data_IF_142045679319
#
_entry.id   IF_142045679319
#
_cell.length_a   1.000
_cell.length_b   1.000
_cell.length_c   1.000
_cell.angle_alpha   90.00
_cell.angle_beta   90.00
_cell.angle_gamma   90.00
#
_symmetry.space_group_name_H-M   'P 1'
#
loop_
_entity.id
_entity.type
_entity.pdbx_description
1 polymer ?
#
# COMPACT_ATOMS: atom_id res chain seq x y z
N UNK A 1 -15.74 0.21 -2.45
CA UNK A 1 -16.43 -1.06 -2.85
C UNK A 1 -15.54 -2.31 -3.62
N UNK A 2 -14.53 -1.69 -3.94
CA UNK A 2 -13.68 -2.65 -4.86
C UNK A 2 -12.51 -3.69 -3.88
N UNK A 3 -12.30 -2.63 -2.46
CA UNK A 3 -11.36 -3.73 -1.78
C UNK A 3 -12.06 -4.66 -0.82
N UNK A 4 -13.34 -4.47 -0.90
CA UNK A 4 -14.19 -5.40 0.12
C UNK A 4 -15.67 -5.14 -0.47
N UNK A 5 -16.17 -6.34 -1.23
CA UNK A 5 -17.70 -6.13 -1.14
C UNK A 5 -18.67 -5.90 -0.50
N UNK A 6 -18.52 -6.45 0.79
CA UNK A 6 -19.51 -6.10 1.74
C UNK A 6 -19.08 -5.61 2.95
N UNK A 7 -19.41 -3.74 2.94
CA UNK A 7 -19.16 -3.32 3.78
C UNK A 7 -20.12 -2.20 4.58
N UNK A 8 -19.68 -1.91 5.77
CA UNK A 8 -20.87 -1.15 6.82
C UNK A 8 -19.79 0.29 6.99
N UNK A 9 -20.45 0.99 7.51
CA UNK A 9 -19.97 2.54 8.24
C UNK A 9 -20.54 2.94 9.37
N UNK A 10 -20.10 3.11 10.63
CA UNK A 10 -20.40 3.99 11.21
C UNK A 10 -19.89 5.79 11.12
N UNK A 11 -20.56 6.33 11.15
CA UNK A 11 -20.39 7.69 10.76
C UNK A 11 -21.29 8.68 12.56
N UNK A 12 -20.14 9.45 12.42
CA UNK A 12 -20.48 10.32 13.56
C UNK A 12 -21.85 11.52 13.34
N UNK A 13 -21.79 12.50 14.36
CA UNK A 13 -22.83 13.34 14.03
C UNK A 13 -22.55 14.31 12.94
N UNK A 14 -23.55 14.74 11.99
CA UNK A 14 -23.29 15.60 11.06
C UNK A 14 -21.95 14.79 10.35
N UNK A 15 -21.88 13.89 9.71
CA UNK A 15 -20.77 13.47 9.45
C UNK A 15 -19.20 14.16 9.62
N UNK A 16 -19.40 14.22 10.82
CA UNK A 16 -18.13 14.99 11.11
C UNK A 16 -16.40 13.83 11.43
N UNK A 17 -16.88 12.74 11.26
CA UNK A 17 -15.87 11.47 11.03
C UNK A 17 -17.52 9.95 10.53
N UNK A 18 -15.77 9.57 10.06
CA UNK A 18 -16.29 8.27 9.12
C UNK A 18 -15.55 7.05 9.39
N UNK A 19 -16.50 5.80 9.71
CA UNK A 19 -15.30 4.62 10.01
C UNK A 19 -15.71 3.67 9.23
N UNK A 20 -14.97 3.33 7.94
CA UNK A 20 -15.65 2.15 6.95
C UNK A 20 -15.38 0.94 7.71
N UNK A 21 -16.03 -0.20 7.80
CA UNK A 21 -16.24 -1.41 8.38
C UNK A 21 -16.23 -2.80 7.15
N UNK A 22 -15.46 -3.23 6.79
CA UNK A 22 -15.37 -4.58 5.55
C UNK A 22 -15.71 -5.02 6.66
N UNK A 23 -16.73 -5.77 6.25
CA UNK A 23 -17.51 -7.28 6.78
C UNK A 23 -17.43 -8.50 6.43
N UNK A 24 -17.23 -9.40 6.61
CA UNK A 24 -16.93 -10.58 6.33
C UNK A 24 -18.16 -11.21 7.15
N UNK A 25 -19.47 -12.10 6.73
CA UNK A 25 -20.39 -12.49 7.34
C UNK A 25 -20.51 -13.87 7.64
N UNK A 26 -19.67 -14.81 7.07
CA UNK A 26 -19.30 -16.28 6.86
C UNK A 26 -18.41 -16.46 7.53
N UNK A 27 -18.37 -17.65 8.41
CA UNK A 27 -19.65 -18.25 9.30
C UNK A 27 -19.81 -17.42 10.08
N UNK A 28 -19.05 -16.38 10.94
CA UNK A 28 -19.06 -15.76 11.93
C UNK A 28 -19.04 -14.18 11.21
N UNK A 29 -19.70 -12.96 12.21
CA UNK A 29 -19.38 -11.63 11.58
C UNK A 29 -18.08 -10.81 12.08
N UNK A 30 -17.59 -10.98 10.85
CA UNK A 30 -16.24 -10.61 11.19
C UNK A 30 -15.72 -8.89 10.59
N UNK A 31 -14.93 -8.12 11.24
CA UNK A 31 -14.11 -7.03 10.70
C UNK A 31 -13.14 -7.17 10.10
N UNK A 32 -12.48 -7.08 8.81
CA UNK A 32 -11.88 -7.66 8.36
C UNK A 32 -10.61 -6.72 7.53
N UNK A 33 -9.63 -5.97 7.77
CA UNK A 33 -8.88 -5.47 6.76
C UNK A 33 -8.96 -6.19 5.64
N UNK A 34 -9.18 -5.45 4.64
CA UNK A 34 -9.07 -6.18 3.24
C UNK A 34 -7.47 -5.71 2.60
N UNK A 35 -6.88 -6.90 2.09
CA UNK A 35 -6.27 -6.25 1.45
C UNK A 35 -5.91 -5.33 0.53
N UNK A 36 -4.73 -5.05 -0.14
CA UNK A 36 -4.68 -3.74 -0.84
C UNK A 36 -5.40 -2.39 -0.24
N UNK A 37 -5.57 -2.59 1.11
CA UNK A 37 -5.83 -1.39 2.19
C UNK A 37 -4.97 -1.27 3.14
N UNK A 38 -3.66 -0.47 3.34
CA UNK A 38 -2.93 -0.43 4.38
C UNK A 38 -3.72 0.20 5.48
N UNK A 39 -4.74 0.82 5.54
CA UNK A 39 -5.10 1.79 6.61
C UNK A 39 -6.68 1.97 6.79
N UNK A 40 -7.17 2.00 7.62
CA UNK A 40 -8.73 1.86 7.55
C UNK A 40 -8.61 3.06 8.90
N UNK A 41 -9.53 2.50 10.33
CA UNK A 41 -10.12 3.18 10.99
C UNK A 41 -10.89 4.64 10.89
N UNK A 42 -11.48 5.61 11.65
CA UNK A 42 -12.23 6.52 11.41
C UNK A 42 -11.22 7.44 11.06
N UNK A 43 -12.25 8.21 9.94
CA UNK A 43 -11.45 9.35 8.86
C UNK A 43 -12.40 10.28 9.51
N UNK A 44 -12.04 12.07 9.33
CA UNK A 44 -12.53 13.17 9.77
C UNK A 44 -11.93 13.88 11.17
N UNK A 45 -12.92 14.17 11.70
CA UNK A 45 -12.58 14.56 12.89
C UNK A 45 -11.84 13.10 13.78
N UNK A 46 -10.23 13.64 14.97
CA UNK A 46 -10.01 12.42 15.71
C UNK A 46 -10.62 12.55 16.61
N UNK A 47 -11.41 11.23 17.01
CA UNK A 47 -11.81 10.77 17.84
C UNK A 47 -10.82 10.91 19.73
N UNK A 48 -11.71 11.84 20.56
CA UNK A 48 -10.92 11.10 21.58
C UNK A 48 -11.06 9.93 22.43
N UNK A 49 -9.85 9.77 23.20
CA UNK A 49 -9.53 8.81 23.59
C UNK A 49 -11.01 7.66 24.27
N UNK A 50 -11.71 8.32 24.79
CA UNK A 50 -12.93 8.06 25.40
C UNK A 50 -13.65 7.07 24.30
N UNK A 51 -14.05 8.43 23.64
CA UNK A 51 -15.25 8.12 22.45
C UNK A 51 -14.58 7.17 21.69
N UNK A 52 -13.20 7.11 21.01
CA UNK A 52 -12.85 5.82 20.76
C UNK A 52 -12.80 4.11 21.28
N UNK A 53 -12.78 4.24 22.59
CA UNK A 53 -12.70 3.01 23.33
C UNK A 53 -14.46 2.77 23.39
N UNK A 54 -15.30 3.83 23.36
CA UNK A 54 -16.40 2.99 23.56
C UNK A 54 -17.48 2.78 21.93
N UNK A 55 -16.36 3.01 20.99
CA UNK A 55 -16.86 2.74 19.50
C UNK A 55 -16.00 1.13 19.44
N UNK A 56 -14.98 1.56 19.67
CA UNK A 56 -14.13 0.24 19.90
C UNK A 56 -15.25 -0.82 20.56
N UNK A 57 -15.30 -0.54 21.73
CA UNK A 57 -16.47 -1.86 22.71
C UNK A 57 -17.38 -2.17 21.91
N UNK A 58 -17.77 -1.34 21.50
CA UNK A 58 -19.50 -1.10 20.30
C UNK A 58 -19.30 -2.46 19.30
N UNK A 59 -17.81 -2.24 18.52
CA UNK A 59 -17.52 -2.48 17.41
C UNK A 59 -17.27 -3.95 17.80
N UNK A 60 -17.20 -4.21 18.73
CA UNK A 60 -16.58 -5.58 19.26
C UNK A 60 -17.05 -6.59 19.75
N UNK A 61 -18.24 -6.07 20.44
CA UNK A 61 -20.01 -6.41 20.98
C UNK A 61 -20.74 -7.04 19.39
N UNK A 62 -20.67 -6.37 18.35
CA UNK A 62 -21.03 -6.46 17.06
C UNK A 62 -20.60 -7.67 16.35
N UNK A 63 -19.45 -8.17 16.42
CA UNK A 63 -18.86 -9.05 15.62
C UNK A 63 -17.65 -10.03 16.58
N UNK A 64 -17.30 -11.07 15.87
CA UNK A 64 -16.70 -11.81 16.67
C UNK A 64 -15.26 -11.79 16.66
N UNK A 65 -14.77 -10.82 15.20
CA UNK A 65 -13.52 -10.93 15.55
C UNK A 65 -13.23 -9.87 15.03
N UNK A 66 -12.43 -8.67 14.89
CA UNK A 66 -12.36 -7.53 14.31
C UNK A 66 -11.10 -7.19 14.70
N UNK A 67 -10.56 -7.15 13.38
CA UNK A 67 -8.94 -6.48 13.16
C UNK A 67 -9.11 -5.32 11.94
N UNK A 68 -7.92 -3.99 12.46
CA UNK A 68 -8.47 -3.03 11.67
C UNK A 68 -6.61 -2.33 12.41
N UNK A 69 -6.62 -1.52 11.03
CA UNK A 69 -5.01 -1.05 10.98
C UNK A 69 -5.40 0.40 11.02
N UNK A 70 -4.99 1.55 11.59
CA UNK A 70 -5.58 3.07 11.98
C UNK A 70 -4.80 3.67 11.01
N UNK A 71 -5.38 4.90 10.67
CA UNK A 71 -4.63 5.85 10.16
C UNK A 71 -3.50 6.52 10.45
N UNK A 72 -2.74 7.07 9.96
CA UNK A 72 -1.94 8.26 10.58
C UNK A 72 -2.22 9.10 11.67
N UNK A 73 -3.02 9.35 11.89
CA UNK A 73 -3.90 10.33 12.74
C UNK A 73 -3.55 9.73 14.13
N UNK A 74 -3.45 8.63 14.28
CA UNK A 74 -3.65 8.08 16.02
C UNK A 74 -2.33 7.23 16.04
N UNK A 75 -1.44 8.06 16.93
CA UNK A 75 -0.35 7.70 17.20
C UNK A 75 -0.51 6.75 18.85
N UNK A 76 -1.72 6.51 19.04
CA UNK A 76 -2.28 6.00 20.48
C UNK A 76 -3.51 5.10 20.51
N UNK A 77 -4.05 4.19 20.57
CA UNK A 77 -5.20 3.78 21.12
C UNK A 77 -5.39 3.35 23.01
N UNK A 78 -6.60 3.50 23.31
CA UNK A 78 -6.65 3.09 24.20
C UNK A 78 -7.25 1.90 24.84
N UNK A 79 -6.86 0.91 24.06
CA UNK A 79 -6.95 -0.46 23.65
C UNK A 79 -5.76 -0.86 23.46
N UNK A 80 -5.22 -2.33 23.33
CA UNK A 80 -4.00 -3.05 22.64
C UNK A 80 -3.83 -3.09 21.33
N UNK A 81 -2.68 -2.61 21.17
CA UNK A 81 -2.46 -2.57 19.46
C UNK A 81 -0.98 -3.06 19.20
N UNK A 82 -0.91 -3.23 17.93
CA UNK A 82 0.86 -3.86 17.52
C UNK A 82 0.91 -2.48 16.43
N UNK A 83 2.74 -2.71 16.77
CA UNK A 83 2.84 -1.20 15.53
C UNK A 83 3.25 -1.74 14.24
N UNK A 84 2.95 -1.13 13.04
CA UNK A 84 3.36 -1.39 12.18
C UNK A 84 4.40 -0.07 10.96
N UNK A 85 4.89 -0.91 10.32
CA UNK A 85 5.86 0.45 9.78
C UNK A 85 5.57 0.27 8.35
N UNK A 86 5.48 2.10 7.70
CA UNK A 86 4.85 1.94 6.36
C UNK A 86 6.28 3.22 6.29
N UNK A 87 6.63 3.19 4.79
CA UNK A 87 7.76 4.26 4.31
C UNK A 87 7.16 5.30 3.67
N UNK A 88 7.59 6.17 3.67
CA UNK A 88 7.12 7.52 2.97
C UNK A 88 7.66 8.47 2.37
N UNK A 89 8.27 8.99 1.39
CA UNK A 89 8.93 10.05 0.61
C UNK A 89 8.23 11.17 0.30
N UNK A 90 8.58 12.43 0.87
CA UNK A 90 7.80 13.53 0.91
C UNK A 90 8.82 14.11 -0.68
N UNK A 91 7.93 14.81 -2.04
CA UNK A 91 8.49 15.29 -2.93
C UNK A 91 8.50 16.54 -3.34
N UNK A 92 8.76 17.34 -1.70
CA UNK A 92 8.77 18.85 -1.90
C UNK A 92 10.14 19.55 -2.62
N UNK A 93 11.09 18.80 -2.76
CA UNK A 93 12.73 19.00 -2.95
C UNK A 93 12.70 19.71 -4.70
N UNK A 94 13.75 19.81 -4.92
CA UNK A 94 14.08 19.55 -6.47
C UNK A 94 14.75 18.14 -6.59
N UNK A 95 14.68 17.85 -8.18
CA UNK A 95 15.49 16.27 -8.48
C UNK A 95 16.67 16.18 -7.61
N UNK A 96 17.52 17.55 -7.97
CA UNK A 96 19.09 16.75 -7.43
C UNK A 96 19.04 16.95 -5.73
N UNK A 97 18.06 17.80 -5.21
CA UNK A 97 17.68 17.64 -3.83
C UNK A 97 17.19 16.23 -3.32
N UNK A 98 16.15 15.69 -4.36
CA UNK A 98 15.52 14.59 -3.88
C UNK A 98 17.12 12.76 -4.10
N UNK A 99 17.90 13.31 -5.05
CA UNK A 99 18.68 12.19 -5.77
C UNK A 99 20.58 12.55 -4.69
N UNK A 100 20.28 13.96 -3.77
CA UNK A 100 21.20 13.46 -2.95
C UNK A 100 20.56 12.73 -1.29
N UNK A 101 19.64 12.90 -1.33
CA UNK A 101 19.45 12.02 -0.52
C UNK A 101 19.41 10.24 -0.34
N UNK A 102 19.76 9.88 -1.65
CA UNK A 102 20.13 8.69 -2.16
C UNK A 102 21.10 8.42 -1.20
N UNK A 103 21.08 6.80 -0.85
CA UNK A 103 22.61 6.12 -0.48
C UNK A 103 23.26 5.65 -1.76
N UNK A 104 24.56 5.30 -1.37
CA UNK A 104 25.73 4.80 -2.00
C UNK A 104 24.70 3.34 -2.74
N UNK A 105 24.19 2.59 -2.40
CA UNK A 105 23.13 1.34 -3.04
C UNK A 105 22.33 1.93 -4.43
N UNK A 106 21.82 2.96 -4.13
CA UNK A 106 20.94 3.67 -4.72
C UNK A 106 21.48 4.20 -6.33
N UNK A 107 22.81 4.90 -6.22
CA UNK A 107 23.76 5.37 -7.05
C UNK A 107 24.22 4.19 -7.81
N UNK A 108 24.44 3.35 -7.14
CA UNK A 108 25.68 2.03 -7.42
C UNK A 108 24.44 1.73 -8.79
N UNK A 109 23.38 1.12 -8.31
CA UNK A 109 22.16 0.42 -9.00
C UNK A 109 21.73 1.44 -10.15
N UNK A 110 21.51 2.47 -10.01
CA UNK A 110 21.32 3.54 -10.70
C UNK A 110 22.39 3.39 -12.56
N UNK A 111 23.59 3.89 -11.68
CA UNK A 111 24.48 3.08 -12.49
C UNK A 111 24.92 2.69 -13.45
N UNK A 112 24.24 0.97 -12.64
CA UNK A 112 24.33 -0.38 -13.62
C UNK A 112 22.56 0.08 -14.17
N UNK A 113 22.04 0.53 -14.27
CA UNK A 113 20.77 0.55 -15.16
C UNK A 113 21.21 1.37 -16.29
N UNK A 114 21.93 2.34 -15.96
CA UNK A 114 22.43 3.85 -17.15
C UNK A 114 23.60 3.12 -18.36
N UNK A 115 24.80 1.76 -17.63
CA UNK A 115 25.41 0.99 -18.20
C UNK A 115 24.89 -0.35 -19.08
N UNK A 116 23.63 -0.59 -18.68
CA UNK A 116 22.58 -1.87 -19.05
C UNK A 116 21.60 -0.97 -20.30
N UNK A 117 21.77 0.03 -20.64
CA UNK A 117 20.65 1.12 -21.37
C UNK A 117 19.26 0.75 -21.07
N UNK A 118 19.36 0.98 -19.37
CA UNK A 118 17.40 0.53 -19.24
C UNK A 118 16.69 1.38 -19.79
N UNK A 119 15.71 1.81 -20.21
CA UNK A 119 14.86 2.85 -20.49
C UNK A 119 13.04 2.86 -19.71
N UNK A 120 13.08 3.68 -19.41
CA UNK A 120 11.51 3.80 -18.60
C UNK A 120 10.82 4.58 -19.78
N UNK A 121 9.20 3.91 -19.42
CA UNK A 121 8.53 4.41 -20.11
C UNK A 121 7.61 4.48 -19.10
N UNK A 122 6.21 5.80 -19.32
CA UNK A 122 4.82 5.85 -18.16
C UNK A 122 3.85 6.05 -19.63
N UNK A 123 2.36 5.09 -18.91
CA UNK A 123 1.26 4.95 -19.70
C UNK A 123 0.47 4.85 -18.97
N UNK A 124 -0.69 5.80 -19.23
CA UNK A 124 -2.05 5.67 -18.48
C UNK A 124 -3.24 4.57 -18.88
N UNK A 125 -2.81 3.88 -20.03
CA UNK A 125 -3.58 2.14 -19.94
C UNK A 125 -3.07 1.42 -19.00
N UNK A 126 -4.23 0.29 -18.74
CA UNK A 126 -4.23 -0.10 -17.42
C UNK A 126 -2.63 -1.07 -18.22
N UNK A 127 -1.91 -2.12 -18.02
CA UNK A 127 -1.36 -3.45 -18.49
C UNK A 127 -0.83 -4.13 -17.25
N UNK A 128 -1.21 -5.12 -17.80
CA UNK A 128 -1.59 -6.96 -16.72
C UNK A 128 0.27 -7.38 -16.69
N UNK A 129 0.67 -6.88 -17.39
CA UNK A 129 2.45 -7.22 -17.08
C UNK A 129 2.57 -7.86 -15.95
N UNK A 130 2.66 -6.50 -14.91
CA UNK A 130 3.17 -7.00 -13.23
C UNK A 130 2.79 -7.73 -12.86
N UNK A 131 0.64 -8.04 -13.01
CA UNK A 131 0.41 -9.16 -12.14
C UNK A 131 0.52 -10.16 -12.82
N UNK A 132 0.78 -11.02 -14.09
CA UNK A 132 1.74 -11.76 -15.29
C UNK A 132 2.92 -12.56 -14.09
N UNK A 133 3.46 -11.30 -14.22
CA UNK A 133 5.02 -11.41 -13.90
C UNK A 133 5.29 -11.72 -12.56
N UNK A 134 3.90 -11.11 -11.26
CA UNK A 134 4.24 -11.69 -10.44
C UNK A 134 3.82 -12.90 -9.92
N UNK A 135 2.75 -13.28 -10.27
CA UNK A 135 1.92 -14.66 -10.55
C UNK A 135 3.27 -15.68 -10.79
N UNK A 136 3.71 -15.67 -11.74
CA UNK A 136 4.82 -16.45 -11.99
C UNK A 136 5.82 -16.48 -11.29
N UNK A 137 5.91 -15.35 -10.74
CA UNK A 137 7.87 -15.29 -9.30
C UNK A 137 7.14 -15.32 -8.15
N UNK A 138 6.92 -14.34 -7.59
CA UNK A 138 7.01 -14.18 -5.59
C UNK A 138 5.55 -14.11 -5.92
N UNK A 139 4.25 -14.13 -6.17
CA UNK A 139 3.21 -14.23 -5.66
C UNK A 139 2.86 -16.17 -5.86
N UNK A 140 3.55 -16.89 -6.49
CA UNK A 140 3.53 -18.50 -7.05
C UNK A 140 2.96 -19.12 -5.77
N UNK A 141 2.10 -20.16 -5.24
CA UNK A 141 2.02 -20.47 -4.50
C UNK A 141 1.53 -20.11 -3.14
N UNK A 142 1.55 -18.75 -3.07
CA UNK A 142 0.85 -17.90 -2.51
C UNK A 142 -0.85 -17.91 -2.23
N UNK A 143 -1.35 -18.10 -1.14
CA UNK A 143 -3.14 -18.66 -1.13
C UNK A 143 -3.82 -17.88 -1.37
N UNK A 144 -3.34 -16.83 -0.33
CA UNK A 144 -4.51 -15.37 -0.49
C UNK A 144 -3.97 -14.77 -2.08
N UNK A 145 -3.02 -14.92 -2.48
CA UNK A 145 -2.64 -14.40 -3.58
C UNK A 145 -3.65 -15.03 -4.84
N UNK A 146 -4.84 -15.19 -4.40
CA UNK A 146 -5.71 -16.20 -6.08
C UNK A 146 -6.13 -14.92 -6.96
N UNK A 147 -7.02 -15.47 -7.81
CA UNK A 147 -7.78 -14.84 -8.78
C UNK A 147 -8.55 -14.02 -8.92
N UNK A 148 -9.35 -13.79 -7.45
CA UNK A 148 -10.14 -13.03 -7.17
C UNK A 148 -9.24 -11.40 -6.29
N UNK A 149 -8.17 -11.88 -5.46
CA UNK A 149 -6.65 -10.86 -5.24
C UNK A 149 -6.52 -10.12 -6.44
N UNK A 150 -6.15 -10.63 -7.91
CA UNK A 150 -5.95 -10.07 -8.93
C UNK A 150 -6.75 -9.29 -9.71
N UNK A 151 -7.80 -9.75 -9.64
CA UNK A 151 -9.23 -9.16 -9.98
C UNK A 151 -9.48 -7.50 -9.13
N UNK A 152 -8.81 -7.71 -8.18
CA UNK A 152 -9.27 -6.43 -6.68
C UNK A 152 -7.64 -5.70 -7.29
N UNK A 153 -6.57 -5.75 -7.88
CA UNK A 153 -6.11 -5.31 -8.34
C UNK A 153 -6.00 -4.36 -9.36
N UNK A 154 -6.99 -5.14 -10.38
CA UNK A 154 -7.61 -4.90 -11.64
C UNK A 154 -8.77 -3.72 -11.72
N UNK A 155 -9.73 -4.15 -10.44
CA UNK A 155 -10.80 -3.37 -10.59
C UNK A 155 -10.04 -1.97 -9.69
N UNK A 156 -9.47 -1.86 -9.06
CA UNK A 156 -9.24 -1.00 -8.29
C UNK A 156 -8.47 0.10 -9.10
N UNK A 157 -6.91 -0.35 -9.79
CA UNK A 157 -6.49 0.30 -10.52
C UNK A 157 -7.83 1.00 -11.84
N UNK A 158 -8.53 0.28 -12.38
CA UNK A 158 -9.81 0.48 -13.53
C UNK A 158 -10.48 1.83 -12.72
N UNK A 159 -10.42 1.54 -11.19
CA UNK A 159 -11.32 2.86 -11.00
C UNK A 159 -10.27 4.15 -10.95
N UNK A 160 -8.97 3.93 -10.68
CA UNK A 160 -8.31 5.37 -11.10
C UNK A 160 -8.05 5.78 -12.15
N UNK A 161 -7.97 4.83 -13.18
CA UNK A 161 -8.00 5.16 -14.61
C UNK A 161 -8.60 5.43 -14.78
N UNK A 162 -10.12 5.74 -14.72
CA UNK A 162 -11.04 6.12 -14.86
C UNK A 162 -11.16 8.03 -14.73
N UNK A 163 -10.34 8.28 -13.96
CA UNK A 163 -10.13 9.50 -13.40
C UNK A 163 -9.29 10.14 -13.36
N UNK A 164 -8.07 9.42 -14.18
CA UNK A 164 -7.02 10.18 -14.76
C UNK A 164 -6.04 9.93 -13.62
N UNK A 165 -6.05 9.15 -12.37
CA UNK A 165 -5.38 8.84 -10.71
C UNK A 165 -4.99 7.60 -11.17
N UNK A 166 -4.54 6.98 -12.51
CA UNK A 166 -3.71 6.25 -11.96
C UNK A 166 -2.92 6.12 -13.83
N UNK A 167 -1.52 5.45 -13.10
CA UNK A 167 -0.25 5.56 -14.79
C UNK A 167 0.28 4.25 -13.83
N UNK A 168 1.16 3.44 -15.20
CA UNK A 168 2.06 2.46 -15.40
C UNK A 168 3.40 3.09 -15.41
N UNK A 169 4.39 2.87 -14.80
CA UNK A 169 5.76 3.07 -15.13
C UNK A 169 6.65 1.90 -15.23
N UNK A 170 7.37 1.82 -16.38
CA UNK A 170 7.94 0.36 -17.04
C UNK A 170 9.16 0.86 -17.29
N UNK A 171 9.74 -0.25 -17.17
CA UNK A 171 11.61 -0.16 -17.48
C UNK A 171 11.61 -1.45 -18.57
N UNK A 172 12.55 -0.94 -19.51
CA UNK A 172 12.32 -1.87 -20.68
C UNK A 172 14.17 -2.17 -20.70
N UNK A 173 14.72 -3.26 -21.07
CA UNK A 173 16.17 -3.77 -21.33
C UNK A 173 16.00 -4.55 -22.54
N UNK A 174 16.95 -3.62 -24.04
CA UNK A 174 16.75 -4.36 -24.95
C UNK A 174 15.26 -4.05 -25.60
N UNK A 175 14.44 -3.22 -25.48
CA UNK A 175 12.74 -3.69 -25.82
C UNK A 175 12.04 -4.58 -25.33
N UNK A 176 12.71 -5.02 -24.03
CA UNK A 176 11.06 -5.91 -23.50
C UNK A 176 11.17 -5.51 -21.93
N UNK A 177 9.88 -5.45 -21.58
CA UNK A 177 9.70 -5.11 -20.29
C UNK A 177 10.81 -5.97 -19.54
N UNK A 178 11.00 -5.46 -18.34
CA UNK A 178 11.62 -6.15 -17.25
C UNK A 178 11.29 -5.81 -15.70
N UNK A 179 10.44 -4.67 -15.71
CA UNK A 179 9.98 -3.74 -14.17
C UNK A 179 8.75 -3.09 -14.18
N UNK A 180 8.01 -2.95 -13.45
CA UNK A 180 6.77 -2.22 -13.96
C UNK A 180 6.21 -1.58 -12.70
N UNK A 181 5.79 -0.83 -12.64
CA UNK A 181 5.17 -0.47 -11.29
C UNK A 181 3.41 0.74 -11.80
N UNK A 182 2.43 -0.22 -10.86
CA UNK A 182 1.31 0.55 -11.06
C UNK A 182 1.43 1.56 -10.18
N UNK A 183 1.43 2.92 -10.30
CA UNK A 183 0.68 4.05 -9.47
C UNK A 183 -0.37 4.48 -9.77
N UNK A 184 -0.73 4.96 -8.43
CA UNK A 184 -2.20 5.86 -7.77
C UNK A 184 -2.17 7.13 -7.18
N UNK A 185 -2.90 7.71 -7.59
CA UNK A 185 -2.54 9.30 -7.82
C UNK A 185 -3.79 9.33 -6.83
N UNK A 186 -3.46 10.45 -5.66
CA UNK A 186 -4.69 10.94 -4.95
C UNK A 186 -4.32 12.47 -4.96
N UNK A 187 -5.28 12.96 -3.82
CA UNK A 187 -5.17 14.81 -3.45
C UNK A 187 -3.46 14.92 -3.54
N UNK A 188 -2.88 14.06 -2.12
CA UNK A 188 -1.81 14.64 -1.68
C UNK A 188 -1.46 13.04 -1.79
N UNK A 189 -1.47 11.93 -2.28
CA UNK A 189 -0.34 10.81 -2.11
C UNK A 189 -0.23 10.31 -3.44
N UNK A 190 0.88 10.04 -3.90
CA UNK A 190 1.56 9.02 -4.83
C UNK A 190 1.19 7.53 -4.09
N UNK A 191 0.68 6.49 -4.38
CA UNK A 191 0.65 4.82 -4.02
C UNK A 191 1.20 4.20 -5.14
N UNK A 192 2.49 3.86 -4.46
CA UNK A 192 2.85 2.76 -4.92
C UNK A 192 2.41 1.55 -4.79
N UNK A 193 1.02 0.81 -5.88
CA UNK A 193 0.19 0.24 -5.81
C UNK A 193 0.35 -0.75 -5.52
N UNK A 194 1.25 -1.27 -6.89
CA UNK A 194 1.58 -2.62 -7.02
C UNK A 194 2.71 -2.77 -7.98
N UNK A 195 3.63 -3.91 -7.93
CA UNK A 195 4.67 -4.06 -8.69
C UNK A 195 5.27 -5.18 -9.22
N UNK A 196 6.21 -5.54 -10.15
CA UNK A 196 6.83 -6.71 -10.38
C UNK A 196 7.92 -6.40 -11.13
N UNK A 197 8.86 -7.29 -11.47
CA UNK A 197 9.93 -7.05 -11.80
C UNK A 197 10.44 -9.07 -11.71
N UNK A 198 10.88 -9.29 -13.36
CA UNK A 198 11.81 -10.23 -13.24
C UNK A 198 13.62 -10.16 -12.76
N UNK A 199 14.20 -11.35 -13.17
CA UNK A 199 15.50 -11.21 -12.88
C UNK A 199 16.97 -10.51 -13.47
N UNK A 200 16.09 -10.32 -14.81
CA UNK A 200 17.42 -9.47 -15.63
C UNK A 200 16.87 -7.85 -14.83
N UNK A 201 15.98 -7.06 -14.21
CA UNK A 201 15.55 -6.19 -13.89
C UNK A 201 16.22 -6.19 -12.56
N UNK A 202 16.19 -7.14 -11.58
CA UNK A 202 17.10 -7.28 -10.39
C UNK A 202 18.74 -7.15 -10.48
N UNK A 203 19.09 -7.25 -11.70
CA UNK A 203 20.97 -7.33 -12.18
C UNK A 203 20.87 -6.26 -12.77
N UNK A 204 20.18 -5.50 -13.29
CA UNK A 204 20.36 -4.48 -13.80
C UNK A 204 19.90 -3.30 -13.75
N UNK A 205 19.03 -2.90 -12.41
CA UNK A 205 19.25 -1.62 -11.72
C UNK A 205 18.10 -1.35 -11.88
N UNK A 206 16.97 -1.97 -13.06
CA UNK A 206 15.78 -1.75 -13.64
C UNK A 206 14.46 -1.15 -12.37
N UNK A 207 14.62 -1.22 -11.84
CA UNK A 207 13.31 -0.90 -10.56
C UNK A 207 13.99 0.48 -9.84
N UNK A 208 15.00 0.28 -9.33
CA UNK A 208 15.67 1.63 -9.09
C UNK A 208 15.37 3.11 -10.14
N UNK A 209 15.70 2.40 -11.77
CA UNK A 209 15.37 3.60 -12.57
C UNK A 209 14.02 3.91 -12.53
N UNK A 210 12.91 3.30 -12.62
CA UNK A 210 11.71 3.41 -12.30
C UNK A 210 11.23 4.29 -11.16
N UNK A 211 11.87 3.90 -10.05
CA UNK A 211 11.86 4.80 -8.76
C UNK A 211 12.39 6.01 -8.99
N UNK A 212 13.69 6.34 -9.67
CA UNK A 212 14.03 7.56 -10.11
C UNK A 212 13.42 8.39 -10.76
N UNK A 213 12.82 7.66 -11.73
CA UNK A 213 12.02 8.53 -12.89
C UNK A 213 10.91 8.70 -11.98
N UNK A 214 9.96 8.05 -11.09
CA UNK A 214 8.58 8.66 -10.35
C UNK A 214 8.84 9.87 -9.83
N UNK A 215 10.03 9.53 -8.60
CA UNK A 215 10.86 10.88 -8.10
C UNK A 215 10.68 12.03 -8.66
N UNK A 216 11.65 12.24 -9.91
CA UNK A 216 11.48 13.14 -10.99
C UNK A 216 10.71 13.70 -11.87
N UNK A 217 9.61 12.91 -12.36
CA UNK A 217 8.12 13.23 -12.36
C UNK A 217 7.49 13.95 -11.61
N UNK A 218 7.59 13.76 -10.34
CA UNK A 218 6.68 14.46 -9.14
C UNK A 218 7.34 15.15 -8.34
N UNK A 219 8.45 15.57 -8.41
CA UNK A 219 9.25 16.31 -7.49
C UNK A 219 8.80 17.67 -7.41
N UNK A 220 9.13 18.52 -6.52
CA UNK A 220 8.53 19.70 -6.28
C UNK A 220 7.30 19.96 -6.14
N UNK A 221 6.46 19.15 -5.72
CA UNK A 221 4.84 18.96 -5.00
C UNK A 221 5.13 18.62 -4.01
N UNK A 222 3.49 18.98 -3.68
CA UNK A 222 2.79 18.95 -1.95
C UNK A 222 2.63 17.34 -1.59
N UNK A 223 3.27 16.32 -3.08
CA UNK A 223 2.52 14.67 -2.14
C UNK A 223 3.40 13.98 -1.53
N UNK A 224 3.49 13.48 -1.32
CA UNK A 224 3.95 12.09 -0.98
C UNK A 224 4.35 10.90 -1.52
N UNK A 225 4.92 9.88 -2.03
CA UNK A 225 5.04 9.14 -2.47
C UNK A 225 5.04 7.90 -1.21
N UNK A 226 3.85 7.40 -1.00
CA UNK A 226 3.72 6.41 -0.43
C UNK A 226 3.99 4.75 -0.55
N UNK A 227 4.99 4.35 -0.35
CA UNK A 227 5.51 2.59 -0.61
C UNK A 227 4.63 1.44 -0.02
N UNK A 228 3.65 1.93 0.58
CA UNK A 228 2.62 1.10 0.90
C UNK A 228 3.50 -0.53 1.69
N UNK A 229 2.89 -1.27 2.38
CA UNK A 229 3.46 -2.58 2.71
C UNK A 229 4.93 -2.65 2.95
N UNK A 230 5.55 -1.70 3.85
CA UNK A 230 6.99 -1.82 4.32
C UNK A 230 7.30 -2.35 5.73
N UNK A 231 6.35 -3.40 6.29
CA UNK A 231 6.57 -4.28 7.27
C UNK A 231 7.67 -5.24 6.89
N UNK A 232 8.06 -5.80 5.41
CA UNK A 232 9.23 -6.63 5.46
C UNK A 232 10.75 -5.45 5.56
N UNK A 233 11.37 -5.88 6.04
CA UNK A 233 12.56 -5.26 6.35
C UNK A 233 13.66 -4.54 5.12
N UNK A 234 13.27 -6.04 4.26
CA UNK A 234 14.25 -5.83 2.86
C UNK A 234 13.27 -4.45 1.90
N UNK A 235 12.01 -4.90 1.66
CA UNK A 235 11.24 -3.63 1.28
C UNK A 235 11.81 -1.87 2.06
N UNK A 236 11.41 -2.14 3.44
CA UNK A 236 11.37 -0.75 3.67
C UNK A 236 13.13 -0.26 3.53
N UNK A 237 14.21 -0.89 3.82
CA UNK A 237 15.39 -0.75 3.35
C UNK A 237 15.56 -0.16 2.32
N UNK A 238 14.94 -1.00 1.12
CA UNK A 238 15.25 -0.31 -0.30
C UNK A 238 14.40 0.74 -0.45
N UNK A 239 13.01 1.37 -0.10
CA UNK A 239 12.23 2.61 0.08
C UNK A 239 12.96 3.31 1.01
N UNK A 240 13.92 3.67 2.16
CA UNK A 240 14.47 4.37 2.73
C UNK A 240 15.96 4.61 1.93
N UNK A 241 16.62 3.51 1.60
CA UNK A 241 17.36 4.27 0.67
C UNK A 241 16.83 5.04 -0.77
N UNK A 242 16.24 5.44 -0.53
CA UNK A 242 15.41 6.64 -1.45
C UNK A 242 15.81 8.29 -1.09
N UNK A 243 15.93 7.84 0.41
CA UNK A 243 15.24 9.15 1.18
C UNK A 243 13.96 8.72 1.66
N UNK A 244 13.23 7.98 1.97
CA UNK A 244 12.03 7.80 2.55
C UNK A 244 12.69 8.03 4.04
N UNK A 245 10.69 8.05 5.04
CA UNK A 245 10.89 7.90 6.20
C UNK A 245 9.85 7.06 6.86
N UNK A 246 10.55 6.30 7.94
CA UNK A 246 9.29 5.19 8.21
C UNK A 246 8.22 6.09 9.21
N UNK A 247 7.02 5.60 8.73
CA UNK A 247 5.74 6.13 9.53
C UNK A 247 5.36 5.04 10.31
N UNK A 248 4.87 5.31 11.73
CA UNK A 248 4.49 4.27 12.15
C UNK A 248 2.28 4.32 12.36
N UNK A 249 1.79 3.25 11.69
CA UNK A 249 0.34 2.66 11.95
C UNK A 249 0.65 1.78 12.78
N UNK A 250 -1.06 1.86 13.56
CA UNK A 250 -1.47 0.85 14.58
C UNK A 250 -2.68 0.07 14.31
N UNK A 251 -2.75 -1.07 14.66
CA UNK A 251 -3.34 -2.03 14.65
C UNK A 251 -3.79 -3.02 16.04
N UNK A 252 -5.09 -2.92 16.02
CA UNK A 252 -5.65 -3.38 17.29
C UNK A 252 -6.73 -4.84 16.33
N UNK A 253 -6.75 -5.57 17.68
CA UNK A 253 -7.23 -7.00 17.30
C UNK A 253 -8.63 -7.27 18.36
N UNK A 254 -9.60 -7.51 17.78
CA UNK A 254 -10.50 -7.64 19.08
C UNK A 254 -11.07 -9.18 18.52
N UNK A 255 -10.68 -10.19 19.41
CA UNK A 255 -11.08 -11.51 19.26
C UNK A 255 -11.93 -12.17 20.55
N UNK A 256 -13.15 -12.17 20.03
CA UNK A 256 -14.19 -12.89 21.16
C UNK A 256 -14.57 -14.36 20.82
N UNK A 257 -13.67 -14.87 19.53
CA UNK A 257 -14.23 -16.44 19.48
C UNK A 257 -13.47 -17.03 20.29
N UNK A 258 -13.96 -18.17 21.06
CA UNK A 258 -14.00 -19.00 22.16
C UNK A 258 -13.18 -20.25 21.20
N UNK A 259 -12.30 -20.78 22.20
CA UNK A 259 -11.17 -22.12 21.57
C UNK A 259 -12.64 -23.47 21.31
N UNK A 260 -12.71 -24.14 20.34
CA UNK A 260 -11.37 -24.64 19.29
C UNK A 260 -11.40 -23.01 17.92
N UNK A 261 -12.51 -22.23 17.98
CA UNK A 261 -12.96 -21.55 16.56
C UNK A 261 -11.73 -20.12 16.34
N UNK A 262 -11.17 -20.01 17.39
CA UNK A 262 -9.83 -18.82 17.71
C UNK A 262 -8.66 -19.55 16.71
N UNK A 263 -8.74 -20.80 16.79
CA UNK A 263 -7.61 -21.08 16.00
C UNK A 263 -7.74 -21.25 14.66
N UNK A 264 -9.16 -22.27 14.23
CA UNK A 264 -9.69 -22.27 12.84
C UNK A 264 -9.82 -21.15 11.93
N UNK A 265 -10.20 -19.76 12.43
CA UNK A 265 -10.86 -18.82 12.02
C UNK A 265 -9.45 -17.96 11.50
N UNK A 266 -8.21 -17.60 12.21
CA UNK A 266 -7.08 -17.25 12.09
C UNK A 266 -6.63 -17.17 10.56
#
# INVERSE_FOLDING_TARGET
DHASKDWSGLVGSDYQWVWPLPIKRNPLSRVVQPLLTQQLGPYGVTLESNALLEVWKWINEKHRKVRVKFNDKYQALPFPFTKHVNVELALNGSVDQMRSNYNRNVQGNLNKAVKASISTSVENAFDPWAIQTFKAGRGRGISELNEAFFKTVEDIYGAFERRNEACVYSALSEGEKVAQVMLLTTQNRLLFFFSASNEIARNKGAMHAILDRIISDHCGSIKVLDFEGSNNEQLAFFYKSFGGDEKVYLQADGDRLIWPLNQLLK
#
